data_IF_436188331184
#
_entry.id   IF_436188331184
#
_cell.length_a   1.000
_cell.length_b   1.000
_cell.length_c   1.000
_cell.angle_alpha   90.00
_cell.angle_beta   90.00
_cell.angle_gamma   90.00
#
_symmetry.space_group_name_H-M   'P 1'
#
loop_
_entity.id
_entity.type
_entity.pdbx_description
1 polymer ?
#
# COMPACT_ATOMS: atom_id res chain seq x y z
N UNK A 1 -28.33 2.32 -43.65
CA UNK A 1 -27.56 1.99 -44.61
C UNK A 1 -25.92 1.46 -43.95
N UNK A 2 -26.27 0.36 -43.11
CA UNK A 2 -25.84 0.16 -42.19
C UNK A 2 -24.73 -0.92 -42.91
N UNK A 3 -23.50 -0.98 -42.51
CA UNK A 3 -22.44 -2.19 -42.32
C UNK A 3 -21.11 -2.22 -41.55
N UNK A 4 -20.82 -3.00 -40.72
CA UNK A 4 -19.95 -3.09 -40.20
C UNK A 4 -18.65 -4.34 -40.36
N UNK A 5 -17.65 -3.65 -39.86
CA UNK A 5 -16.25 -4.78 -40.18
C UNK A 5 -15.28 -4.64 -38.80
N UNK A 6 -15.24 -5.37 -37.86
CA UNK A 6 -14.61 -6.73 -37.94
C UNK A 6 -13.19 -6.23 -36.94
N UNK A 7 -14.08 -6.80 -35.80
CA UNK A 7 -12.70 -6.94 -34.64
C UNK A 7 -11.76 -8.32 -34.97
N UNK A 8 -10.79 -8.33 -35.03
CA UNK A 8 -9.73 -9.70 -34.90
C UNK A 8 -9.02 -9.25 -33.26
N UNK A 9 -9.20 -10.78 -33.38
CA UNK A 9 -9.08 -11.03 -31.46
C UNK A 9 -7.39 -12.31 -31.92
N UNK A 10 -6.52 -11.78 -31.95
CA UNK A 10 -5.22 -12.46 -31.41
C UNK A 10 -5.20 -13.32 -30.41
N UNK A 11 -5.60 -14.63 -31.00
CA UNK A 11 -5.28 -16.15 -29.73
C UNK A 11 -3.97 -16.12 -30.01
N UNK A 12 -3.04 -16.69 -29.15
CA UNK A 12 -1.70 -17.36 -28.84
C UNK A 12 -1.75 -18.30 -28.81
N UNK A 13 -1.48 -19.74 -29.34
CA UNK A 13 -1.13 -20.83 -29.15
C UNK A 13 -0.04 -21.24 -28.29
N UNK A 14 -0.02 -22.01 -27.91
CA UNK A 14 0.63 -22.57 -26.85
C UNK A 14 2.03 -23.37 -27.28
N UNK A 15 3.29 -23.15 -26.50
CA UNK A 15 4.13 -24.24 -26.73
C UNK A 15 3.93 -25.96 -26.03
N UNK A 16 4.86 -26.85 -26.68
CA UNK A 16 4.24 -27.86 -26.03
C UNK A 16 6.18 -28.32 -25.54
N UNK A 17 6.10 -28.79 -24.61
CA UNK A 17 7.54 -29.28 -23.71
C UNK A 17 8.05 -30.08 -24.29
N UNK A 18 9.29 -30.08 -24.53
CA UNK A 18 10.08 -31.24 -24.78
C UNK A 18 10.87 -32.19 -23.67
N UNK A 19 10.61 -33.21 -23.30
CA UNK A 19 11.10 -34.12 -22.08
C UNK A 19 12.53 -34.16 -22.97
N UNK A 20 13.51 -33.99 -21.92
CA UNK A 20 14.91 -34.75 -22.34
C UNK A 20 14.73 -36.63 -21.87
N UNK A 21 15.36 -37.45 -23.10
CA UNK A 21 15.58 -38.41 -22.55
C UNK A 21 17.42 -38.62 -22.16
N UNK A 22 17.71 -39.23 -21.17
CA UNK A 22 18.87 -39.81 -20.50
C UNK A 22 19.18 -40.80 -21.11
N UNK A 23 20.13 -41.07 -22.02
CA UNK A 23 21.14 -41.70 -22.05
C UNK A 23 22.53 -41.94 -21.76
N UNK A 24 23.21 -42.77 -20.82
CA UNK A 24 24.80 -42.59 -20.79
C UNK A 24 25.07 -43.97 -21.71
N UNK A 25 26.95 -43.42 -21.93
CA UNK A 25 27.75 -44.36 -22.12
C UNK A 25 27.95 -44.90 -23.44
N UNK A 26 29.25 -44.91 -23.56
CA UNK A 26 30.28 -45.88 -24.36
C UNK A 26 31.00 -45.06 -25.46
N UNK A 27 32.37 -45.33 -25.22
CA UNK A 27 33.24 -44.47 -25.58
C UNK A 27 33.25 -45.18 -27.38
N UNK A 28 34.53 -44.23 -28.24
CA UNK A 28 34.58 -44.23 -29.66
C UNK A 28 35.07 -43.20 -30.19
N UNK A 29 36.95 -43.60 -30.07
CA UNK A 29 37.62 -42.75 -31.29
C UNK A 29 37.33 -40.90 -30.88
N UNK A 30 38.88 -40.22 -30.62
CA UNK A 30 39.07 -39.45 -31.12
C UNK A 30 39.43 -39.42 -32.75
N UNK A 31 39.00 -38.70 -33.65
CA UNK A 31 39.82 -38.15 -34.56
C UNK A 31 39.65 -36.55 -34.53
N UNK A 32 40.71 -36.27 -33.86
CA UNK A 32 40.84 -34.73 -33.95
C UNK A 32 41.74 -34.56 -35.23
N UNK A 33 40.91 -34.33 -35.97
CA UNK A 33 41.23 -33.30 -37.44
C UNK A 33 42.44 -32.45 -37.52
N UNK A 34 43.32 -32.94 -37.62
CA UNK A 34 44.59 -31.73 -37.42
C UNK A 34 44.71 -30.48 -37.70
N UNK A 35 44.05 -29.69 -37.23
CA UNK A 35 44.68 -28.32 -37.28
C UNK A 35 46.14 -27.27 -37.82
N UNK A 36 46.05 -27.59 -38.60
CA UNK A 36 46.91 -26.32 -39.19
C UNK A 36 46.74 -25.02 -38.71
N UNK A 37 46.99 -24.70 -37.18
CA UNK A 37 46.69 -23.33 -36.32
C UNK A 37 48.72 -22.94 -36.93
N UNK A 38 48.40 -21.89 -37.29
CA UNK A 38 49.64 -21.05 -36.73
C UNK A 38 50.22 -20.97 -35.69
N UNK A 39 51.17 -21.85 -34.85
CA UNK A 39 51.54 -21.68 -33.58
C UNK A 39 51.56 -20.12 -33.16
N UNK A 40 50.80 -19.82 -32.45
CA UNK A 40 50.54 -18.82 -31.59
C UNK A 40 52.13 -18.12 -31.17
N UNK A 41 52.73 -16.99 -31.71
CA UNK A 41 53.56 -16.47 -31.38
C UNK A 41 54.56 -16.38 -32.61
N UNK A 42 54.94 -17.14 -33.51
CA UNK A 42 55.62 -17.27 -34.36
C UNK A 42 56.00 -15.91 -35.12
N UNK A 43 57.18 -15.43 -35.80
CA UNK A 43 56.78 -14.05 -37.04
C UNK A 43 56.59 -14.92 -38.51
N UNK A 44 56.04 -14.02 -39.05
CA UNK A 44 55.64 -14.22 -40.84
C UNK A 44 56.84 -13.81 -41.04
N UNK A 45 57.71 -14.86 -41.01
CA UNK A 45 59.33 -14.60 -42.34
C UNK A 45 59.20 -15.99 -43.09
N UNK A 46 60.17 -15.93 -44.38
CA UNK A 46 59.39 -16.74 -45.26
C UNK A 46 60.76 -18.19 -44.32
N UNK A 47 59.86 -19.04 -44.43
CA UNK A 47 60.37 -20.32 -44.02
C UNK A 47 60.09 -20.53 -42.69
N UNK A 48 58.89 -20.09 -42.27
CA UNK A 48 58.25 -20.05 -40.60
C UNK A 48 56.91 -20.52 -41.08
N UNK A 49 56.50 -20.64 -41.87
CA UNK A 49 55.14 -20.97 -42.20
C UNK A 49 54.61 -22.59 -42.54
N UNK A 50 54.03 -23.20 -41.93
CA UNK A 50 53.67 -24.73 -42.20
C UNK A 50 52.36 -24.89 -43.01
N UNK A 51 52.80 -25.26 -43.95
CA UNK A 51 51.58 -25.69 -45.26
C UNK A 51 51.17 -27.26 -44.71
N UNK A 52 49.69 -27.20 -44.38
CA UNK A 52 48.53 -28.55 -44.07
C UNK A 52 48.80 -29.02 -45.52
N UNK A 53 49.52 -30.64 -45.21
CA UNK A 53 48.94 -31.76 -46.84
C UNK A 53 47.91 -32.35 -46.50
N UNK A 54 47.23 -32.32 -45.45
CA UNK A 54 45.88 -33.22 -45.25
C UNK A 54 44.41 -32.38 -45.83
N UNK A 55 44.78 -31.15 -45.95
CA UNK A 55 43.90 -30.04 -46.70
C UNK A 55 43.28 -30.93 -47.89
N UNK A 56 41.82 -30.89 -47.98
CA UNK A 56 41.03 -31.42 -49.09
C UNK A 56 40.04 -30.22 -49.42
N UNK A 57 39.90 -29.06 -49.14
CA UNK A 57 38.30 -28.62 -48.97
C UNK A 57 39.53 -27.06 -49.43
N UNK A 58 39.31 -26.21 -50.23
CA UNK A 58 40.31 -24.93 -50.94
C UNK A 58 38.80 -24.46 -51.21
N UNK A 59 38.00 -24.22 -51.14
CA UNK A 59 36.95 -23.49 -51.82
C UNK A 59 36.95 -21.94 -50.83
N UNK A 60 36.80 -20.62 -51.62
CA UNK A 60 36.87 -19.35 -51.24
C UNK A 60 34.76 -19.14 -50.92
N UNK A 61 35.18 -18.29 -49.97
CA UNK A 61 34.15 -17.78 -49.58
C UNK A 61 33.53 -16.70 -50.66
N UNK A 62 32.14 -16.48 -51.44
CA UNK A 62 32.17 -15.36 -52.36
C UNK A 62 31.63 -14.03 -51.26
N UNK A 63 33.07 -13.30 -51.40
CA UNK A 63 32.72 -11.98 -50.58
C UNK A 63 32.58 -10.55 -51.49
N UNK A 64 33.01 -11.02 -52.83
CA UNK A 64 32.22 -9.94 -53.80
C UNK A 64 31.06 -10.30 -54.57
N UNK A 65 29.87 -9.60 -54.89
CA UNK A 65 29.07 -9.79 -55.31
C UNK A 65 27.87 -8.63 -56.00
N UNK A 66 27.91 -8.77 -56.83
CA UNK A 66 26.49 -7.51 -57.36
C UNK A 66 25.36 -7.72 -56.98
N UNK A 67 24.36 -6.71 -56.76
CA UNK A 67 23.31 -6.48 -56.39
C UNK A 67 23.03 -5.36 -57.18
N UNK A 68 21.45 -5.23 -58.04
CA UNK A 68 20.96 -4.28 -58.61
C UNK A 68 22.42 -3.21 -59.27
N UNK A 69 23.32 -3.97 -59.77
CA UNK A 69 23.86 -3.21 -60.78
C UNK A 69 24.96 -2.77 -59.60
N UNK A 70 25.50 -2.34 -58.36
CA UNK A 70 26.65 -1.67 -57.55
C UNK A 70 27.13 -3.33 -57.09
N UNK A 71 28.15 -3.14 -57.34
CA UNK A 71 29.51 -4.00 -56.57
C UNK A 71 28.87 -3.70 -55.07
N UNK A 72 28.67 -4.89 -53.80
CA UNK A 72 28.70 -4.90 -52.88
C UNK A 72 29.75 -5.73 -51.82
N UNK A 73 30.99 -5.33 -51.53
CA UNK A 73 31.77 -6.22 -50.95
C UNK A 73 31.39 -6.86 -49.28
N UNK A 74 31.60 -7.82 -48.83
CA UNK A 74 30.94 -8.36 -48.04
C UNK A 74 32.28 -8.80 -47.03
N UNK A 75 32.78 -8.77 -45.74
CA UNK A 75 33.89 -9.02 -44.92
C UNK A 75 33.28 -10.92 -45.10
N UNK A 76 35.03 -11.81 -45.63
CA UNK A 76 34.44 -12.91 -45.06
C UNK A 76 34.40 -13.58 -44.08
N UNK A 77 33.28 -14.13 -42.98
CA UNK A 77 32.94 -15.24 -42.19
C UNK A 77 34.11 -16.24 -41.68
N UNK A 78 34.23 -17.04 -42.87
CA UNK A 78 35.73 -18.44 -42.65
C UNK A 78 36.49 -17.78 -43.86
N UNK A 79 37.19 -18.50 -43.77
CA UNK A 79 38.73 -19.13 -44.43
C UNK A 79 38.66 -19.74 -45.82
N UNK A 80 39.84 -19.95 -46.05
CA UNK A 80 39.89 -21.04 -47.94
C UNK A 80 39.39 -22.36 -46.89
N UNK A 81 38.24 -23.03 -47.69
CA UNK A 81 38.12 -24.47 -47.43
C UNK A 81 37.24 -24.53 -45.78
N UNK A 82 36.70 -23.51 -45.73
CA UNK A 82 35.53 -23.31 -44.25
C UNK A 82 36.75 -23.16 -43.24
N UNK A 83 37.82 -22.87 -43.27
CA UNK A 83 38.38 -22.56 -41.92
C UNK A 83 38.31 -21.24 -40.94
N UNK A 84 38.57 -21.26 -39.75
CA UNK A 84 37.94 -20.53 -38.73
C UNK A 84 38.77 -19.41 -38.56
N UNK A 85 38.20 -17.93 -39.59
CA UNK A 85 39.60 -16.99 -39.41
C UNK A 85 39.58 -16.27 -37.96
N UNK A 86 40.64 -17.05 -37.72
CA UNK A 86 41.38 -16.16 -36.48
C UNK A 86 41.00 -14.05 -36.93
N UNK A 87 40.15 -13.92 -36.62
CA UNK A 87 39.58 -12.57 -36.56
C UNK A 87 40.17 -11.53 -34.99
N UNK A 88 41.38 -11.10 -35.75
CA UNK A 88 42.17 -9.94 -34.61
C UNK A 88 41.15 -9.10 -34.37
N UNK A 89 40.07 -9.00 -34.17
CA UNK A 89 39.29 -7.58 -33.60
C UNK A 89 39.15 -7.62 -32.40
N UNK A 90 39.83 -6.25 -32.77
CA UNK A 90 40.34 -5.69 -31.09
C UNK A 90 39.35 -5.38 -30.09
N UNK A 91 38.89 -5.84 -28.98
CA UNK A 91 37.27 -4.99 -28.64
C UNK A 91 37.38 -3.59 -28.40
N UNK A 92 36.58 -3.00 -28.27
CA UNK A 92 36.29 -1.19 -28.29
C UNK A 92 37.09 -1.14 -26.95
N UNK A 93 37.69 -1.64 -25.96
CA UNK A 93 38.19 -1.68 -24.66
C UNK A 93 39.84 -1.53 -24.90
N UNK A 94 39.97 -3.09 -25.75
CA UNK A 94 41.30 -3.55 -26.42
C UNK A 94 42.11 -2.31 -26.95
N UNK A 95 41.27 -1.57 -27.96
CA UNK A 95 41.27 -0.41 -28.97
C UNK A 95 41.73 0.66 -27.93
N UNK A 96 40.88 1.28 -27.00
CA UNK A 96 40.95 2.02 -26.14
C UNK A 96 42.38 2.00 -25.34
N UNK A 97 42.29 0.74 -24.95
CA UNK A 97 43.95 0.70 -24.34
C UNK A 97 45.19 1.14 -25.15
N UNK A 98 45.25 0.54 -26.37
CA UNK A 98 46.04 0.53 -27.15
C UNK A 98 46.04 2.17 -27.53
N UNK A 99 45.33 2.97 -27.48
CA UNK A 99 45.40 4.26 -27.70
C UNK A 99 45.94 5.56 -26.42
N UNK A 100 45.67 4.73 -25.64
CA UNK A 100 46.07 5.50 -24.18
C UNK A 100 47.75 4.62 -24.01
N UNK A 101 48.36 3.76 -24.75
CA UNK A 101 49.54 3.40 -24.68
C UNK A 101 50.68 4.13 -25.25
N UNK A 102 50.32 4.51 -26.21
CA UNK A 102 51.48 5.46 -27.12
C UNK A 102 51.40 6.73 -27.82
N UNK A 103 50.37 7.91 -27.46
CA UNK A 103 50.52 8.72 -28.62
C UNK A 103 51.40 9.62 -28.49
N UNK A 104 52.44 9.75 -27.66
CA UNK A 104 53.76 10.83 -27.41
C UNK A 104 54.80 10.64 -28.42
N UNK A 105 54.86 9.75 -29.53
CA UNK A 105 55.74 9.82 -30.80
C UNK A 105 55.22 10.85 -31.70
N UNK A 106 53.86 10.55 -32.39
CA UNK A 106 53.09 10.38 -33.44
C UNK A 106 52.68 11.93 -33.53
N UNK A 107 51.83 11.79 -32.44
CA UNK A 107 50.56 13.46 -32.31
C UNK A 107 50.28 13.87 -31.09
N UNK A 108 51.67 13.92 -30.39
CA UNK A 108 52.02 14.80 -29.07
C UNK A 108 51.05 14.29 -28.15
N UNK A 109 51.22 15.43 -27.00
CA UNK A 109 49.82 15.16 -25.78
C UNK A 109 48.90 15.34 -25.72
N UNK A 110 47.29 14.31 -25.94
CA UNK A 110 46.21 15.03 -25.88
C UNK A 110 45.85 15.97 -25.14
N UNK A 111 45.50 16.95 -25.83
CA UNK A 111 44.89 18.48 -25.27
C UNK A 111 44.01 18.07 -24.15
N UNK A 112 44.49 18.59 -23.31
CA UNK A 112 43.88 17.70 -21.44
C UNK A 112 41.94 18.71 -22.06
N UNK A 113 40.94 17.35 -22.03
CA UNK A 113 39.61 18.20 -21.74
C UNK A 113 39.30 19.70 -21.52
N UNK A 114 38.58 20.28 -21.98
CA UNK A 114 38.40 21.49 -21.54
C UNK A 114 37.96 21.69 -20.13
N UNK A 115 38.51 22.16 -19.00
CA UNK A 115 37.73 22.40 -17.71
C UNK A 115 36.26 22.27 -17.68
N UNK A 116 35.26 21.83 -16.97
CA UNK A 116 33.73 22.06 -17.33
C UNK A 116 33.50 23.70 -16.48
N UNK A 117 32.51 24.25 -17.09
CA UNK A 117 32.20 25.34 -16.56
C UNK A 117 31.74 25.45 -15.40
N UNK A 118 32.35 26.64 -14.77
CA UNK A 118 31.62 27.17 -13.24
C UNK A 118 30.32 27.08 -13.41
N UNK A 119 29.13 26.39 -12.76
CA UNK A 119 28.01 26.72 -12.40
C UNK A 119 28.08 27.00 -11.07
N UNK A 120 27.59 28.28 -10.94
CA UNK A 120 27.50 28.89 -9.41
C UNK A 120 25.87 27.97 -8.60
N UNK A 121 25.95 27.75 -6.85
CA UNK A 121 25.50 26.83 -6.46
C UNK A 121 23.83 27.55 -6.63
N UNK A 122 23.63 28.65 -6.56
CA UNK A 122 22.22 29.17 -7.02
C UNK A 122 21.74 28.68 -7.98
N UNK A 123 22.61 28.83 -9.31
CA UNK A 123 22.12 28.24 -10.61
C UNK A 123 22.36 26.58 -10.56
N UNK A 124 22.94 26.00 -10.00
CA UNK A 124 22.82 24.16 -10.03
C UNK A 124 21.16 23.91 -9.31
N UNK A 125 21.55 24.51 -8.25
CA UNK A 125 19.96 24.03 -6.94
C UNK A 125 18.61 25.05 -7.30
N UNK A 126 18.52 25.61 -8.17
CA UNK A 126 17.47 26.40 -8.60
C UNK A 126 16.57 25.71 -8.49
N UNK A 127 15.76 25.84 -7.31
CA UNK A 127 14.20 24.99 -7.32
C UNK A 127 14.29 23.87 -6.67
N UNK A 128 15.48 23.17 -6.27
CA UNK A 128 15.90 22.06 -5.39
C UNK A 128 15.60 22.69 -3.79
N UNK A 129 14.46 22.18 -3.46
CA UNK A 129 14.28 21.93 -2.08
C UNK A 129 14.09 20.77 -1.84
N UNK A 130 14.62 20.57 -0.08
CA UNK A 130 14.36 19.43 0.77
C UNK A 130 13.02 19.45 1.45
N UNK A 131 12.59 18.60 1.51
CA UNK A 131 11.13 18.79 2.21
C UNK A 131 11.47 17.70 3.94
N UNK A 132 10.80 18.10 4.60
CA UNK A 132 11.45 16.84 5.79
C UNK A 132 9.80 16.97 6.59
N UNK A 133 9.11 16.05 6.77
CA UNK A 133 7.90 15.89 7.66
C UNK A 133 8.05 15.73 9.26
N UNK A 134 7.73 16.52 9.73
CA UNK A 134 8.52 16.54 11.79
C UNK A 134 7.08 17.27 11.86
N UNK A 135 7.00 17.13 13.57
CA UNK A 135 6.44 17.37 14.71
C UNK A 135 7.19 17.77 15.91
N UNK A 136 6.61 18.78 16.40
CA UNK A 136 7.13 19.75 18.08
C UNK A 136 5.62 19.10 18.95
N UNK A 137 6.17 18.62 20.17
CA UNK A 137 5.46 19.05 21.55
C UNK A 137 5.27 20.56 21.70
N UNK A 138 3.98 21.24 22.33
CA UNK A 138 3.89 21.96 22.66
C UNK A 138 3.06 21.59 24.33
N UNK A 139 3.02 22.22 25.47
CA UNK A 139 2.37 22.46 26.58
C UNK A 139 1.57 22.98 26.62
N UNK A 140 0.30 22.76 27.21
CA UNK A 140 -0.46 23.58 27.57
C UNK A 140 -1.24 23.04 28.77
N UNK A 141 -1.16 23.79 29.47
CA UNK A 141 -0.67 24.10 31.13
C UNK A 141 -2.90 24.71 31.77
N UNK A 142 -3.63 25.24 30.22
CA UNK A 142 -4.68 25.68 30.81
C UNK A 142 -5.92 24.86 30.49
N UNK A 143 -6.24 23.12 30.02
CA UNK A 143 -7.04 22.93 29.31
C UNK A 143 -7.23 21.51 30.67
N UNK A 144 -8.64 21.23 30.76
CA UNK A 144 -8.83 20.17 31.34
C UNK A 144 -8.83 19.05 30.44
N UNK A 145 -8.78 18.94 28.84
CA UNK A 145 -8.99 18.04 28.01
C UNK A 145 -7.26 17.31 27.76
N UNK A 146 -6.40 18.55 27.79
CA UNK A 146 -5.08 18.08 27.39
C UNK A 146 -3.93 19.04 28.36
N UNK A 147 -2.66 17.84 28.16
CA UNK A 147 -1.86 18.56 28.98
C UNK A 147 -0.54 19.08 27.68
N UNK A 148 -0.69 18.16 26.89
CA UNK A 148 0.64 18.46 25.79
C UNK A 148 -0.15 18.45 24.59
N UNK A 149 -0.16 19.16 23.33
CA UNK A 149 -0.57 18.68 22.31
C UNK A 149 0.39 18.51 21.52
N UNK A 150 0.62 17.65 19.98
CA UNK A 150 1.59 17.33 19.15
C UNK A 150 0.99 18.09 17.96
N UNK A 151 1.80 19.27 17.10
CA UNK A 151 1.67 19.89 16.30
C UNK A 151 2.86 19.51 15.21
N UNK A 152 2.02 18.87 14.03
CA UNK A 152 2.87 18.70 12.89
C UNK A 152 3.11 19.82 11.77
N UNK A 153 4.68 19.39 11.60
CA UNK A 153 5.00 20.45 10.83
C UNK A 153 5.74 20.46 9.74
N UNK A 154 5.91 20.90 8.50
CA UNK A 154 6.90 20.12 7.37
C UNK A 154 8.31 21.61 7.50
N UNK A 155 9.08 20.80 7.21
CA UNK A 155 10.19 21.90 7.20
C UNK A 155 10.98 22.02 5.67
N UNK A 156 11.10 22.89 5.45
CA UNK A 156 11.65 22.78 3.89
C UNK A 156 13.42 23.55 3.99
N UNK A 157 14.17 22.85 3.11
CA UNK A 157 15.06 23.60 3.26
C UNK A 157 15.74 23.61 1.50
N UNK A 158 16.08 25.14 1.51
CA UNK A 158 16.70 25.51 0.33
C UNK A 158 17.97 25.27 0.10
N UNK A 159 18.50 24.37 -1.17
CA UNK A 159 19.74 24.19 -1.79
C UNK A 159 20.42 25.34 -2.07
N UNK A 160 19.74 26.45 -2.69
CA UNK A 160 19.51 27.18 -3.50
C UNK A 160 20.76 28.40 -2.64
N UNK A 161 20.40 28.71 -1.63
CA UNK A 161 21.24 29.47 -0.62
C UNK A 161 21.46 29.59 0.84
N UNK A 162 20.79 28.09 1.19
CA UNK A 162 21.11 27.31 2.56
C UNK A 162 20.07 27.69 4.12
N UNK A 163 18.69 28.44 3.08
CA UNK A 163 17.83 28.83 4.20
C UNK A 163 16.78 27.46 4.52
N UNK A 164 16.33 27.98 5.38
CA UNK A 164 15.08 27.24 6.20
C UNK A 164 13.76 27.69 6.19
N UNK A 165 12.42 27.47 6.29
CA UNK A 165 11.45 27.84 6.59
C UNK A 165 11.07 26.16 7.31
N UNK A 166 9.72 26.91 7.97
CA UNK A 166 8.87 26.09 8.71
C UNK A 166 7.39 25.83 8.79
N UNK A 167 6.36 25.09 8.35
CA UNK A 167 4.88 25.82 7.67
C UNK A 167 4.04 24.56 8.35
N UNK A 168 3.33 24.91 9.19
CA UNK A 168 2.33 23.88 9.82
C UNK A 168 0.98 23.91 8.73
N UNK A 169 0.83 22.21 8.14
CA UNK A 169 0.17 22.52 7.22
C UNK A 169 -1.62 22.89 7.59
N UNK A 170 -2.49 23.04 7.22
CA UNK A 170 -4.05 23.56 7.33
C UNK A 170 -4.87 21.96 7.65
N UNK A 171 -5.01 22.11 9.36
CA UNK A 171 -6.06 21.26 9.25
C UNK A 171 -7.27 21.70 9.91
N UNK A 172 -8.58 21.16 9.34
CA UNK A 172 -9.84 21.40 9.65
C UNK A 172 -10.06 21.39 11.31
N UNK A 173 -11.08 22.25 11.83
CA UNK A 173 -11.61 22.45 13.13
C UNK A 173 -10.44 22.62 13.90
N UNK A 174 -9.19 22.82 13.50
CA UNK A 174 -7.97 23.02 14.65
C UNK A 174 -8.27 24.02 16.04
N UNK A 175 -9.04 25.06 15.22
CA UNK A 175 -9.13 26.41 16.03
C UNK A 175 -7.91 26.95 16.68
N UNK A 176 -6.61 26.80 15.86
CA UNK A 176 -4.77 27.34 15.76
C UNK A 176 -5.09 28.30 14.44
N UNK A 177 -4.21 29.33 15.05
CA UNK A 177 -3.46 29.93 13.62
C UNK A 177 -2.54 29.01 12.86
N UNK A 178 -2.62 28.54 12.19
CA UNK A 178 -2.08 27.90 11.02
C UNK A 178 -0.93 28.05 10.05
N UNK A 179 -0.48 27.71 9.12
CA UNK A 179 0.61 28.13 8.31
C UNK A 179 1.79 28.26 8.70
N UNK A 180 2.52 29.52 7.76
CA UNK A 180 4.08 29.80 8.02
C UNK A 180 4.46 29.66 9.79
N UNK A 181 5.15 28.92 10.38
CA UNK A 181 5.72 29.57 11.60
C UNK A 181 6.73 29.59 11.54
N UNK A 182 7.49 29.17 10.80
CA UNK A 182 8.90 30.29 10.56
C UNK A 182 8.98 30.59 9.33
N UNK A 183 9.39 31.82 8.39
CA UNK A 183 9.42 32.69 6.97
C UNK A 183 10.92 32.08 7.15
N UNK A 184 10.82 31.93 5.43
CA UNK A 184 12.42 31.46 5.23
C UNK A 184 13.78 32.36 5.39
N UNK A 185 14.70 31.69 6.31
CA UNK A 185 15.91 32.51 6.44
C UNK A 185 16.87 31.40 6.64
N UNK A 186 17.82 31.59 6.70
CA UNK A 186 19.77 30.98 7.32
C UNK A 186 19.04 30.88 8.92
N UNK A 187 18.80 29.43 9.60
CA UNK A 187 18.23 29.30 10.79
C UNK A 187 19.75 29.06 11.53
N UNK A 188 20.37 29.84 12.74
CA UNK A 188 20.99 29.56 13.60
C UNK A 188 21.02 28.25 14.38
N UNK A 189 21.62 27.55 14.24
CA UNK A 189 21.94 26.26 15.30
C UNK A 189 22.44 26.19 16.42
N UNK A 190 23.77 26.70 16.49
CA UNK A 190 24.58 27.34 18.27
C UNK A 190 24.27 28.97 18.15
N UNK A 191 24.71 29.55 19.09
CA UNK A 191 24.87 31.01 20.27
C UNK A 191 26.80 31.60 18.97
N UNK A 192 27.03 30.51 18.57
CA UNK A 192 28.49 30.31 17.72
C UNK A 192 28.16 31.11 16.25
N UNK A 193 27.00 31.48 15.82
CA UNK A 193 26.63 31.79 14.66
C UNK A 193 26.53 31.03 13.28
N UNK A 194 27.02 29.30 13.46
CA UNK A 194 26.72 28.40 12.84
C UNK A 194 25.51 28.21 12.63
N UNK A 195 25.11 27.95 10.92
CA UNK A 195 23.40 27.55 11.02
C UNK A 195 23.07 26.20 10.15
N UNK A 196 21.91 25.70 10.21
CA UNK A 196 22.06 24.29 9.85
C UNK A 196 22.26 24.12 8.54
N UNK A 197 22.97 22.90 8.64
CA UNK A 197 23.15 22.91 6.93
C UNK A 197 22.09 21.24 6.73
N UNK A 198 21.63 20.77 5.48
CA UNK A 198 21.18 19.88 4.93
C UNK A 198 21.78 18.33 5.80
N UNK A 199 23.00 18.64 5.89
CA UNK A 199 23.78 17.46 6.51
C UNK A 199 23.22 16.96 7.76
N UNK A 200 23.21 18.32 8.62
CA UNK A 200 22.47 18.12 10.30
C UNK A 200 21.25 17.17 10.09
N UNK A 201 20.56 17.13 8.76
CA UNK A 201 18.80 16.80 8.81
C UNK A 201 19.10 15.07 8.47
N UNK A 202 18.32 14.26 9.60
CA UNK A 202 18.24 13.14 8.95
C UNK A 202 16.87 12.71 9.83
N UNK A 203 16.39 11.47 9.32
CA UNK A 203 15.15 11.10 9.90
C UNK A 203 15.36 10.25 11.26
N UNK A 204 14.53 10.69 12.27
CA UNK A 204 14.70 10.06 13.79
C UNK A 204 15.59 11.14 14.69
N UNK A 205 15.75 12.51 13.83
CA UNK A 205 16.98 13.19 14.64
C UNK A 205 16.09 14.61 15.20
N UNK A 206 16.69 15.07 16.21
CA UNK A 206 15.41 16.29 17.19
C UNK A 206 16.44 17.74 16.87
N UNK A 207 15.99 18.55 16.19
CA UNK A 207 16.55 20.03 15.85
C UNK A 207 16.04 20.87 16.47
N UNK A 208 16.18 22.18 17.60
CA UNK A 208 15.87 23.18 18.23
C UNK A 208 16.15 24.19 17.14
N UNK A 209 15.07 24.92 16.96
CA UNK A 209 14.65 26.47 16.49
C UNK A 209 13.95 27.30 16.89
N UNK A 210 14.64 28.16 17.50
CA UNK A 210 14.31 29.68 18.39
C UNK A 210 13.21 28.83 19.86
N UNK A 211 14.30 28.00 20.42
CA UNK A 211 13.65 27.09 21.70
C UNK A 211 12.34 25.86 21.37
N UNK A 212 12.14 25.83 20.25
CA UNK A 212 11.18 24.55 20.20
C UNK A 212 12.09 23.69 19.55
N UNK A 213 11.82 22.24 19.68
CA UNK A 213 12.28 20.73 19.71
C UNK A 213 11.50 20.59 18.62
N UNK A 214 12.20 20.25 17.19
CA UNK A 214 11.27 19.28 16.29
C UNK A 214 11.68 18.35 16.08
N UNK A 215 10.91 16.91 15.97
CA UNK A 215 11.42 15.73 15.81
C UNK A 215 11.08 15.36 14.22
N UNK A 216 11.91 15.36 13.41
CA UNK A 216 11.98 14.70 12.03
C UNK A 216 11.47 13.27 12.09
N UNK A 217 10.74 12.89 10.97
CA UNK A 217 10.04 12.06 11.19
C UNK A 217 10.37 10.71 10.20
N UNK A 218 10.30 11.68 8.72
CA UNK A 218 10.04 11.33 7.47
C UNK A 218 10.42 12.70 6.87
N UNK A 219 10.38 12.20 5.29
CA UNK A 219 11.37 13.25 4.21
C UNK A 219 10.64 12.59 2.81
N UNK A 220 10.59 13.59 1.96
CA UNK A 220 9.87 13.13 0.87
C UNK A 220 10.69 12.41 -0.50
N UNK A 221 10.30 11.71 -1.13
CA UNK A 221 11.23 10.95 -2.08
C UNK A 221 12.10 11.95 -2.90
N UNK A 222 11.91 12.82 -2.99
CA UNK A 222 13.25 13.83 -3.91
C UNK A 222 14.51 13.90 -2.73
N UNK A 223 14.15 13.69 -1.67
CA UNK A 223 14.95 14.61 -0.27
C UNK A 223 15.69 13.10 -0.12
N UNK A 224 15.13 12.15 0.19
CA UNK A 224 15.77 10.17 0.13
C UNK A 224 16.93 10.55 -0.99
N UNK A 225 15.98 10.37 -2.68
CA UNK A 225 17.29 10.41 -3.65
C UNK A 225 18.43 11.39 -3.38
N UNK A 226 18.58 12.64 -2.97
CA UNK A 226 18.90 13.45 -2.84
C UNK A 226 20.09 13.03 -1.98
N UNK A 227 19.98 12.86 -0.20
CA UNK A 227 20.59 12.69 0.50
C UNK A 227 21.44 11.25 0.70
N UNK A 228 21.02 9.85 -0.32
CA UNK A 228 21.78 9.00 -0.77
C UNK A 228 22.53 9.39 -1.59
N UNK A 229 22.28 10.33 -2.86
CA UNK A 229 23.46 10.61 -4.22
C UNK A 229 24.51 10.87 -3.13
N UNK A 230 24.52 11.97 -1.95
CA UNK A 230 25.47 12.76 -1.30
C UNK A 230 26.28 11.86 -0.52
N UNK A 231 25.96 10.76 -0.22
CA UNK A 231 26.59 9.38 0.50
C UNK A 231 26.11 9.72 2.20
N UNK A 232 24.84 9.75 2.38
CA UNK A 232 24.00 10.10 3.54
C UNK A 232 23.38 9.13 3.77
N UNK A 233 23.34 7.80 5.04
CA UNK A 233 22.44 6.89 5.00
C UNK A 233 21.88 7.36 6.17
N UNK A 234 20.02 7.19 5.44
CA UNK A 234 18.99 8.00 6.25
C UNK A 234 18.92 6.84 7.27
N UNK A 235 18.22 7.10 8.04
CA UNK A 235 17.60 6.09 9.09
C UNK A 235 15.97 5.44 8.62
N UNK A 236 15.67 4.46 9.27
CA UNK A 236 14.42 4.07 9.01
C UNK A 236 13.24 4.58 9.31
N UNK A 237 12.17 4.83 8.69
CA UNK A 237 11.28 5.95 8.80
C UNK A 237 10.77 5.65 10.21
N UNK A 238 10.16 6.73 10.89
CA UNK A 238 9.41 6.95 12.33
C UNK A 238 7.80 7.33 11.98
N UNK A 239 6.77 6.89 12.84
CA UNK A 239 5.43 7.05 12.63
C UNK A 239 5.29 8.63 12.87
N UNK A 240 4.43 9.30 12.18
CA UNK A 240 3.98 10.30 12.83
C UNK A 240 3.45 10.21 14.27
N UNK A 241 3.45 11.22 15.17
CA UNK A 241 3.77 10.90 17.03
C UNK A 241 1.74 11.35 16.85
N UNK A 242 0.96 10.57 17.71
CA UNK A 242 -0.37 10.09 17.87
C UNK A 242 -0.62 11.40 19.37
N UNK A 243 -1.66 12.53 18.84
CA UNK A 243 -1.55 13.34 19.96
C UNK A 243 -3.35 12.97 20.35
N UNK A 244 -3.05 12.39 22.02
CA UNK A 244 -4.74 11.91 22.29
C UNK A 244 -5.45 12.68 22.58
N UNK A 245 -5.54 13.81 21.97
CA UNK A 245 -6.79 14.41 21.77
C UNK A 245 -7.36 14.45 20.85
N UNK A 246 -6.77 14.83 19.22
CA UNK A 246 -7.02 14.33 18.24
C UNK A 246 -7.72 12.72 18.17
N UNK A 247 -6.98 12.06 19.07
CA UNK A 247 -7.29 10.35 18.97
C UNK A 247 -8.97 10.47 19.70
N UNK A 248 -9.25 10.91 20.82
CA UNK A 248 -10.37 11.10 21.82
C UNK A 248 -11.46 11.54 21.04
N UNK A 249 -11.24 12.71 20.06
CA UNK A 249 -12.19 13.36 19.17
C UNK A 249 -12.56 12.50 18.25
N UNK A 250 -11.68 11.18 17.33
CA UNK A 250 -11.92 10.72 16.40
C UNK A 250 -12.67 9.51 16.84
N UNK A 251 -13.48 9.31 17.93
CA UNK A 251 -14.32 8.69 18.58
C UNK A 251 -15.79 8.83 18.12
N UNK A 252 -16.78 8.02 17.72
CA UNK A 252 -17.69 8.87 17.15
C UNK A 252 -18.44 8.87 18.48
N UNK A 253 -19.03 9.86 18.20
CA UNK A 253 -20.20 10.28 19.63
C UNK A 253 -20.91 9.22 19.72
N UNK A 254 -21.28 8.62 20.94
CA UNK A 254 -22.63 7.63 21.46
C UNK A 254 -23.64 8.05 20.93
N UNK A 255 -23.83 8.05 19.69
CA UNK A 255 -24.78 8.21 18.91
C UNK A 255 -26.50 6.82 19.37
N UNK A 256 -26.80 7.43 20.42
CA UNK A 256 -28.21 6.55 20.86
C UNK A 256 -29.26 6.19 19.98
N UNK A 257 -29.34 5.25 18.75
CA UNK A 257 -29.92 4.85 18.08
C UNK A 257 -31.30 4.49 19.09
N UNK A 258 -31.97 5.06 19.16
CA UNK A 258 -33.66 4.24 19.55
C UNK A 258 -33.63 3.03 18.45
N UNK A 259 -33.54 2.07 19.21
CA UNK A 259 -33.70 0.50 18.34
C UNK A 259 -35.56 1.13 18.14
N UNK A 260 -35.46 1.43 16.98
CA UNK A 260 -37.31 1.38 16.06
C UNK A 260 -37.74 -0.06 16.69
N UNK A 261 -37.89 0.25 17.69
CA UNK A 261 -38.77 -1.30 18.48
C UNK A 261 -40.27 -1.05 17.34
N UNK A 262 -40.72 -2.04 17.20
CA UNK A 262 -42.18 -2.04 16.21
C UNK A 262 -42.98 -0.86 16.28
N UNK A 263 -43.79 -0.26 15.80
CA UNK A 263 -44.52 0.76 15.35
C UNK A 263 -45.94 0.39 16.38
N UNK A 264 -45.84 0.77 18.04
CA UNK A 264 -46.37 -0.02 18.54
C UNK A 264 -47.92 1.08 18.47
N UNK A 265 -48.06 2.47 18.07
CA UNK A 265 -48.40 3.55 17.69
C UNK A 265 -49.23 3.03 16.24
N UNK A 266 -48.84 2.19 15.16
CA UNK A 266 -49.75 1.84 14.28
C UNK A 266 -49.98 1.19 14.59
N UNK A 267 -49.68 -0.02 15.41
CA UNK A 267 -50.99 -1.05 16.07
C UNK A 267 -52.19 -0.70 15.96
N UNK A 268 -51.70 0.43 17.27
CA UNK A 268 -52.76 0.57 18.10
C UNK A 268 -53.82 1.57 17.00
N UNK A 269 -53.54 2.24 16.61
CA UNK A 269 -54.25 3.48 15.03
C UNK A 269 -55.26 2.33 14.25
N UNK A 270 -54.14 1.14 13.50
CA UNK A 270 -54.86 0.26 12.56
C UNK A 270 -55.87 -0.91 13.44
N UNK A 271 -55.55 -1.29 14.61
CA UNK A 271 -56.80 -2.13 15.25
C UNK A 271 -57.46 -1.77 16.41
N UNK A 272 -57.30 -0.56 16.69
CA UNK A 272 -58.38 0.27 17.69
C UNK A 272 -59.59 -0.51 17.24
N UNK A 273 -60.43 -0.69 18.45
CA UNK A 273 -61.40 -1.66 19.27
C UNK A 273 -61.85 -2.81 18.17
N UNK A 274 -60.82 -3.42 17.38
CA UNK A 274 -60.86 -4.58 17.05
C UNK A 274 -60.61 -5.18 17.75
N UNK A 275 -62.01 -6.33 18.61
CA UNK A 275 -62.00 -7.18 19.53
C UNK A 275 -61.87 -8.59 18.94
N UNK A 276 -61.15 -9.81 18.99
CA UNK A 276 -61.89 -10.97 18.62
C UNK A 276 -62.50 -11.93 19.87
N UNK A 277 -63.82 -12.14 19.78
CA UNK A 277 -64.24 -12.63 20.88
C UNK A 277 -64.72 -14.29 21.01
N UNK A 278 -64.25 -15.42 21.38
CA UNK A 278 -64.16 -16.41 21.89
C UNK A 278 -64.90 -16.57 23.05
N UNK A 279 -65.42 -18.39 23.09
CA UNK A 279 -66.32 -18.76 23.88
C UNK A 279 -65.81 -20.45 24.11
N UNK A 280 -65.38 -20.07 25.01
CA UNK A 280 -64.71 -21.07 25.96
C UNK A 280 -65.75 -21.81 27.28
N UNK A 281 -65.17 -23.06 27.21
CA UNK A 281 -65.40 -24.09 28.02
C UNK A 281 -64.06 -24.27 29.63
N UNK A 282 -64.43 -23.94 30.13
CA UNK A 282 -63.59 -24.40 31.72
C UNK A 282 -64.00 -25.63 32.20
N UNK A 283 -63.61 -26.82 31.84
CA UNK A 283 -64.17 -28.05 32.52
C UNK A 283 -63.33 -28.60 33.64
N UNK A 284 -63.97 -28.37 34.83
CA UNK A 284 -62.79 -28.89 36.10
C UNK A 284 -63.57 -29.94 37.05
N UNK A 285 -64.33 -30.57 36.18
CA UNK A 285 -65.48 -31.77 36.78
C UNK A 285 -64.41 -32.82 37.28
N UNK A 286 -63.25 -33.33 37.20
CA UNK A 286 -62.50 -33.57 37.84
C UNK A 286 -61.95 -33.54 39.12
N UNK A 287 -61.80 -32.65 39.56
CA UNK A 287 -61.70 -31.81 40.85
C UNK A 287 -62.96 -32.39 41.76
N UNK A 288 -62.58 -32.31 43.23
CA UNK A 288 -63.84 -33.22 44.06
C UNK A 288 -64.86 -31.73 43.89
N UNK A 289 -64.54 -30.74 43.52
CA UNK A 289 -65.75 -29.77 43.81
C UNK A 289 -66.00 -28.99 42.37
N UNK A 290 -65.40 -29.86 41.57
CA UNK A 290 -65.54 -29.26 40.19
C UNK A 290 -66.70 -28.61 39.45
N UNK A 291 -66.87 -28.05 38.25
CA UNK A 291 -68.12 -27.94 37.69
C UNK A 291 -67.57 -27.39 36.18
N UNK A 292 -68.68 -27.66 35.45
CA UNK A 292 -67.91 -27.24 33.81
C UNK A 292 -68.33 -25.60 33.68
N UNK A 293 -67.41 -24.87 33.26
CA UNK A 293 -68.24 -23.39 33.10
C UNK A 293 -67.93 -22.68 32.20
N UNK A 294 -69.24 -21.56 32.09
CA UNK A 294 -68.71 -20.77 30.44
C UNK A 294 -68.32 -20.05 30.80
N UNK A 295 -67.16 -19.44 29.89
CA UNK A 295 -66.19 -18.28 29.68
C UNK A 295 -66.43 -17.64 28.03
N UNK A 296 -66.28 -16.50 28.57
CA UNK A 296 -65.76 -15.27 26.95
C UNK A 296 -64.70 -14.96 27.46
N UNK A 297 -63.94 -15.14 25.90
CA UNK A 297 -62.39 -14.70 25.96
C UNK A 297 -62.76 -13.43 24.80
N UNK A 298 -61.73 -12.46 25.31
CA UNK A 298 -61.38 -11.26 24.31
C UNK A 298 -60.16 -10.78 23.99
N UNK A 299 -59.44 -10.82 23.15
CA UNK A 299 -58.25 -10.87 22.72
C UNK A 299 -58.28 -9.83 21.59
N UNK A 300 -57.23 -8.62 22.09
CA UNK A 300 -57.35 -7.43 21.77
C UNK A 300 -56.20 -6.58 21.08
N UNK A 301 -56.27 -6.61 19.76
CA UNK A 301 -55.47 -6.75 18.79
C UNK A 301 -54.81 -5.19 18.76
N UNK A 302 -54.89 -4.61 19.48
CA UNK A 302 -54.27 -3.11 19.44
C UNK A 302 -52.99 -3.28 20.40
N UNK A 303 -53.15 -4.17 20.73
CA UNK A 303 -52.20 -4.47 22.07
C UNK A 303 -51.62 -6.07 22.78
N UNK A 304 -52.11 -6.63 21.90
CA UNK A 304 -51.95 -8.40 21.82
C UNK A 304 -52.46 -8.70 23.75
N UNK A 305 -53.44 -7.96 24.20
CA UNK A 305 -53.70 -8.18 25.42
C UNK A 305 -55.05 -9.70 25.60
N UNK A 306 -55.40 -10.18 26.51
CA UNK A 306 -56.18 -10.95 26.58
C UNK A 306 -57.24 -10.22 28.08
N UNK A 307 -58.98 -10.65 27.73
CA UNK A 307 -59.32 -10.40 29.08
C UNK A 307 -59.99 -11.34 29.22
N UNK A 308 -60.84 -11.85 30.36
CA UNK A 308 -61.62 -13.17 30.24
C UNK A 308 -62.42 -13.12 31.39
N UNK A 309 -63.74 -13.37 30.78
CA UNK A 309 -64.97 -12.96 31.25
C UNK A 309 -65.96 -14.11 31.94
N UNK A 310 -66.51 -14.05 33.03
CA UNK A 310 -67.38 -15.40 33.38
C UNK A 310 -68.57 -14.59 33.08
N UNK A 311 -69.48 -16.02 32.12
CA UNK A 311 -70.41 -16.03 31.89
C UNK A 311 -71.43 -16.01 33.16
N UNK A 312 -72.53 -15.33 33.56
CA UNK A 312 -73.04 -15.60 34.20
C UNK A 312 -74.72 -16.05 34.53
N UNK A 313 -75.37 -17.22 34.86
CA UNK A 313 -76.46 -17.53 34.87
C UNK A 313 -77.31 -17.27 35.89
N UNK A 314 -78.73 -17.07 35.53
CA UNK A 314 -79.79 -16.70 36.40
C UNK A 314 -79.56 -17.86 37.70
N UNK A 315 -79.91 -17.58 38.66
CA UNK A 315 -79.58 -18.11 40.19
C UNK A 315 -78.57 -19.59 40.42
N UNK A 316 -77.51 -19.13 39.38
CA UNK A 316 -75.67 -19.61 39.74
C UNK A 316 -75.16 -20.16 40.92
N UNK A 317 -75.99 -19.27 41.69
CA UNK A 317 -75.56 -18.99 43.95
C UNK A 317 -74.00 -18.96 43.68
N UNK A 318 -73.36 -18.14 43.13
CA UNK A 318 -72.05 -17.27 42.94
C UNK A 318 -72.55 -15.92 42.80
N UNK A 319 -71.32 -15.14 43.90
CA UNK A 319 -70.84 -13.81 43.57
C UNK A 319 -71.33 -13.15 42.39
N UNK A 320 -71.88 -12.06 41.55
CA UNK A 320 -71.58 -12.03 40.23
C UNK A 320 -70.58 -10.93 40.12
N UNK A 321 -69.37 -11.61 40.10
CA UNK A 321 -67.93 -11.24 39.96
C UNK A 321 -67.75 -10.83 38.17
N UNK A 322 -67.86 -10.06 37.46
CA UNK A 322 -67.77 -10.05 36.19
C UNK A 322 -66.51 -10.39 35.19
N UNK A 323 -65.23 -10.59 35.80
CA UNK A 323 -63.95 -10.96 35.10
C UNK A 323 -63.60 -12.07 36.31
N UNK A 324 -63.16 -12.92 35.48
CA UNK A 324 -61.80 -13.79 35.60
C UNK A 324 -60.30 -13.35 35.85
N UNK A 325 -59.96 -12.98 34.45
CA UNK A 325 -59.14 -12.44 34.62
C UNK A 325 -58.95 -10.75 34.01
N UNK A 326 -58.45 -9.86 34.30
CA UNK A 326 -58.25 -8.77 33.75
C UNK A 326 -56.90 -8.89 32.76
N UNK A 327 -57.48 -7.55 31.68
CA UNK A 327 -56.74 -7.39 30.54
C UNK A 327 -55.37 -7.34 30.60
N UNK A 328 -54.52 -8.45 30.15
CA UNK A 328 -53.16 -8.27 30.51
C UNK A 328 -52.45 -9.33 28.81
N UNK A 329 -51.17 -9.20 28.98
CA UNK A 329 -50.45 -10.13 28.03
C UNK A 329 -50.24 -11.78 28.52
N UNK A 330 -50.94 -12.79 27.90
CA UNK A 330 -51.12 -13.78 28.21
C UNK A 330 -49.67 -14.52 27.81
N UNK A 331 -48.90 -15.07 28.88
CA UNK A 331 -47.41 -15.59 28.50
C UNK A 331 -48.05 -17.12 27.96
N UNK A 332 -47.43 -17.45 26.18
CA UNK A 332 -47.97 -18.84 25.77
C UNK A 332 -47.05 -19.92 26.26
N UNK A 333 -46.32 -20.04 27.21
CA UNK A 333 -45.35 -20.94 27.60
C UNK A 333 -45.17 -20.67 29.14
N UNK A 334 -45.33 -21.27 30.12
CA UNK A 334 -44.98 -20.89 31.42
C UNK A 334 -43.38 -21.09 31.67
N UNK A 335 -42.58 -20.28 31.43
CA UNK A 335 -41.63 -20.76 31.70
C UNK A 335 -41.15 -21.38 33.23
N UNK A 336 -40.86 -22.65 33.73
CA UNK A 336 -40.57 -23.23 34.51
C UNK A 336 -39.28 -22.54 34.90
N UNK A 337 -39.34 -22.19 35.93
CA UNK A 337 -38.15 -21.07 36.52
C UNK A 337 -37.87 -19.76 36.34
N UNK A 338 -38.36 -19.13 37.24
CA UNK A 338 -38.33 -17.54 37.41
C UNK A 338 -38.13 -17.17 39.17
N UNK A 339 -37.10 -17.21 39.47
CA UNK A 339 -37.05 -18.06 40.86
C UNK A 339 -37.29 -16.50 41.26
N UNK A 340 -38.21 -16.60 42.79
CA UNK A 340 -38.04 -15.39 43.69
C UNK A 340 -36.98 -14.56 43.88
N UNK A 341 -36.08 -13.59 43.40
CA UNK A 341 -35.47 -12.54 43.36
C UNK A 341 -36.10 -11.68 43.83
N UNK A 342 -35.82 -11.76 45.13
CA UNK A 342 -36.75 -10.30 45.91
C UNK A 342 -34.63 -9.70 45.97
N UNK A 343 -35.07 -8.91 45.28
CA UNK A 343 -33.89 -7.61 45.63
C UNK A 343 -34.65 -6.85 46.71
N UNK A 344 -33.98 -7.52 47.81
CA UNK A 344 -33.88 -6.51 49.05
C UNK A 344 -33.25 -5.17 48.80
N UNK A 345 -33.36 -3.81 47.64
CA UNK A 345 -32.64 -2.56 47.72
C UNK A 345 -32.16 -2.56 49.24
N UNK A 346 -31.03 -2.34 49.24
CA UNK A 346 -30.05 -1.71 50.48
C UNK A 346 -30.17 -0.38 50.60
N UNK A 347 -30.96 -0.04 51.26
CA UNK A 347 -30.82 1.64 52.23
C UNK A 347 -29.58 1.20 53.28
N UNK A 348 -28.91 2.21 52.31
CA UNK A 348 -27.54 3.06 53.76
C UNK A 348 -27.04 4.16 52.38
#
# INVERSE_FOLDING_TARGET
MERPETRERSSSPGQPGRTKPSWGGGGGGVADAMMSNPEHGLPFLPGTSFTDSTKTAFHRSQTLNYRHGYAMARRPTVGIGGDRLQVNQLSQADLDELANKAPLLTYGEPKPAAPPNFIPAHVAFDKKVLRFDAYFQEDVSMSTEEHYRIRQVNIYYFLEDDSMSVMEPTVENSGILQGKLIKRQRLPKNDRGDHYHWKDLNRGINITIYGKTFHIVECDRFTQEFLESQGIELNPPEKMALDPYTELRKQPLHQYVTPSDFDQLKQFLTFDKQVLRFYAIWDDTDSMFGECRNYIIHYYLMDDTVEIREVHERNNGRDPFPLLMNRQRMPKVLVANAGLVICSDHWS
#
